data_IF_807963774358
#
_entry.id   IF_807963774358
#
_cell.length_a   1.000
_cell.length_b   1.000
_cell.length_c   1.000
_cell.angle_alpha   90.00
_cell.angle_beta   90.00
_cell.angle_gamma   90.00
#
_symmetry.space_group_name_H-M   'P 1'
#
loop_
_entity.id
_entity.type
_entity.pdbx_description
1 polymer ?
#
# COMPACT_ATOMS: atom_id res chain seq x y z
N UNK A 1 -21.81 -5.47 21.07
CA UNK A 1 -21.40 -4.62 21.40
C UNK A 1 -20.98 -4.25 19.82
N UNK A 2 -21.72 -2.97 19.02
CA UNK A 2 -21.77 -2.66 17.70
C UNK A 2 -20.17 -2.01 17.58
N UNK A 3 -19.71 -2.21 16.47
CA UNK A 3 -17.95 -2.33 15.62
C UNK A 3 -18.61 -0.44 14.83
N UNK A 4 -18.81 0.86 15.77
CA UNK A 4 -19.10 1.91 15.12
C UNK A 4 -17.76 2.51 14.98
N UNK A 5 -16.94 2.02 14.30
CA UNK A 5 -15.43 2.14 13.59
C UNK A 5 -15.88 2.50 12.00
N UNK A 6 -15.28 3.69 11.34
CA UNK A 6 -15.54 4.01 9.92
C UNK A 6 -14.36 2.45 9.72
N UNK A 7 -14.89 2.01 8.67
CA UNK A 7 -13.60 0.92 8.20
C UNK A 7 -13.34 1.19 6.65
N UNK A 8 -11.87 1.60 6.33
CA UNK A 8 -11.26 1.94 4.96
C UNK A 8 -11.42 0.73 4.32
N UNK A 9 -11.23 0.78 2.46
CA UNK A 9 -10.54 0.05 1.74
C UNK A 9 -9.63 0.78 0.92
N UNK A 10 -8.08 0.08 0.41
CA UNK A 10 -7.68 1.13 -0.44
C UNK A 10 -7.23 -0.13 -1.44
N UNK A 11 -7.59 0.15 -2.72
CA UNK A 11 -6.67 -0.77 -4.13
C UNK A 11 -5.37 -0.10 -3.85
N UNK A 12 -4.12 -0.71 -4.41
CA UNK A 12 -2.83 -0.78 -3.79
C UNK A 12 -2.08 -1.10 -5.82
N UNK A 13 -1.94 -0.34 -6.14
CA UNK A 13 -0.61 -1.08 -7.82
C UNK A 13 0.43 -1.64 -7.26
N UNK A 14 1.22 -2.21 -8.37
CA UNK A 14 2.23 -3.13 -7.71
C UNK A 14 3.30 -2.29 -7.60
N UNK A 15 3.07 -1.24 -7.91
CA UNK A 15 4.56 0.08 -7.50
C UNK A 15 3.78 1.05 -6.05
N UNK A 16 3.00 0.16 -5.41
CA UNK A 16 2.66 0.77 -4.13
C UNK A 16 1.57 1.40 -4.20
N UNK A 17 1.56 2.19 -5.04
CA UNK A 17 0.69 3.39 -5.48
C UNK A 17 -1.10 3.60 -5.07
N UNK A 18 -1.38 4.22 -3.90
CA UNK A 18 -3.04 3.41 -3.73
C UNK A 18 -4.08 4.24 -5.33
N UNK A 19 -4.44 3.49 -5.87
CA UNK A 19 -5.54 3.61 -6.33
C UNK A 19 -6.84 4.56 -6.15
N UNK A 20 -7.06 3.90 -5.64
CA UNK A 20 -8.48 4.35 -4.64
C UNK A 20 -8.40 3.96 -3.34
N UNK A 21 -9.00 5.01 -2.80
CA UNK A 21 -9.60 4.81 -1.07
C UNK A 21 -10.86 5.17 -0.61
N UNK A 22 -11.49 4.08 -0.17
CA UNK A 22 -12.80 4.63 0.61
C UNK A 22 -13.44 4.56 2.12
N UNK A 23 -14.10 5.12 2.34
CA UNK A 23 -14.20 5.09 3.93
C UNK A 23 -15.78 4.11 3.75
N UNK A 24 -15.58 3.44 4.56
CA UNK A 24 -17.23 2.70 4.71
C UNK A 24 -17.57 3.22 6.14
N UNK A 25 -18.89 3.87 6.62
CA UNK A 25 -19.63 4.20 7.26
C UNK A 25 -20.41 2.91 7.83
N UNK A 26 -20.83 2.61 8.92
CA UNK A 26 -22.11 1.86 9.39
C UNK A 26 -23.15 1.80 8.27
N UNK A 27 -23.98 2.65 8.15
CA UNK A 27 -24.93 3.03 7.48
C UNK A 27 -25.35 3.90 6.42
N UNK A 28 -23.88 4.05 5.74
CA UNK A 28 -23.85 5.17 4.75
C UNK A 28 -23.28 4.50 3.18
N UNK A 29 -23.59 4.82 1.87
CA UNK A 29 -23.03 5.18 1.30
C UNK A 29 -21.26 4.84 1.15
N UNK A 30 -20.16 3.78 0.61
CA UNK A 30 -19.05 4.34 0.68
C UNK A 30 -18.39 5.82 0.12
N UNK A 31 -17.67 6.13 0.54
CA UNK A 31 -17.07 7.52 0.46
C UNK A 31 -15.47 8.17 0.20
N UNK A 32 -15.50 8.63 -1.28
CA UNK A 32 -14.16 8.42 -1.64
C UNK A 32 -13.05 9.40 -1.04
N UNK A 33 -11.97 8.97 -0.64
CA UNK A 33 -11.27 9.46 0.15
C UNK A 33 -9.88 9.55 -0.93
N UNK A 34 -9.30 11.04 -1.21
CA UNK A 34 -8.34 11.00 -1.93
C UNK A 34 -6.71 11.12 -1.21
N UNK A 35 -6.05 10.01 -1.71
CA UNK A 35 -4.90 9.68 -0.71
C UNK A 35 -4.06 10.27 -0.54
N UNK A 36 -3.78 11.51 -1.07
CA UNK A 36 -2.72 12.54 -0.85
C UNK A 36 -3.60 13.24 -0.05
N UNK A 37 -4.79 13.48 0.10
CA UNK A 37 -5.25 14.64 0.94
C UNK A 37 -5.10 14.30 2.55
N UNK A 38 -4.71 15.21 3.39
CA UNK A 38 -4.32 15.63 4.60
C UNK A 38 -5.02 14.43 5.54
N UNK A 39 -6.53 13.71 5.24
CA UNK A 39 -7.31 13.01 5.81
C UNK A 39 -6.94 11.59 5.14
N UNK A 40 -6.39 11.40 4.07
CA UNK A 40 -5.89 10.20 3.27
C UNK A 40 -4.39 10.02 3.89
N UNK A 41 -4.15 10.68 4.20
CA UNK A 41 -2.27 10.46 4.10
C UNK A 41 -2.59 10.44 6.32
N UNK A 42 -3.71 10.91 6.69
CA UNK A 42 -3.49 10.45 8.06
C UNK A 42 -4.21 8.67 8.23
N UNK A 43 -5.12 8.51 7.45
CA UNK A 43 -5.89 6.90 7.82
C UNK A 43 -4.87 6.34 7.05
N UNK A 44 -3.90 6.32 6.34
CA UNK A 44 -3.29 5.34 5.95
C UNK A 44 -1.74 5.39 6.46
N UNK A 45 -1.31 6.37 6.99
CA UNK A 45 -0.08 6.48 8.12
C UNK A 45 -0.74 5.83 9.29
N UNK A 46 -2.13 5.83 9.95
CA UNK A 46 -2.58 5.11 11.42
C UNK A 46 -2.61 3.68 11.18
N UNK A 47 -3.22 3.51 9.84
CA UNK A 47 -3.43 2.12 9.20
C UNK A 47 -4.44 1.09 9.88
N UNK A 48 -4.98 1.52 10.57
CA UNK A 48 -5.86 0.95 11.63
C UNK A 48 -7.48 0.74 10.84
N UNK A 49 -8.35 -0.28 11.13
CA UNK A 49 -9.27 -0.57 10.28
C UNK A 49 -9.42 -0.29 9.03
N UNK A 50 -8.01 -0.48 7.92
CA UNK A 50 -8.16 -0.42 7.06
C UNK A 50 -7.93 -1.86 5.76
N UNK A 51 -8.46 -1.91 4.78
CA UNK A 51 -8.17 -3.32 4.28
C UNK A 51 -6.90 -2.54 2.83
N UNK A 52 -6.09 -3.18 2.95
CA UNK A 52 -5.25 -2.88 1.35
C UNK A 52 -5.63 -3.94 0.70
N UNK A 53 -5.96 -4.20 -0.87
CA UNK A 53 -6.47 -5.04 -1.81
C UNK A 53 -5.15 -5.03 -3.26
N UNK A 54 -4.75 -5.64 -3.32
CA UNK A 54 -3.63 -5.62 -4.43
C UNK A 54 -4.54 -6.56 -5.87
N UNK A 55 -4.72 -7.20 -5.56
CA UNK A 55 -6.18 -8.17 -6.62
C UNK A 55 -7.10 -8.63 -6.14
N UNK A 56 -7.71 -9.95 -6.36
CA UNK A 56 -8.93 -10.47 -5.93
C UNK A 56 -8.37 -11.18 -4.52
N UNK A 57 -7.37 -12.07 -4.72
CA UNK A 57 -7.13 -12.94 -3.43
C UNK A 57 -5.94 -12.35 -2.56
N UNK A 58 -5.30 -11.62 -2.85
CA UNK A 58 -4.13 -10.84 -2.24
C UNK A 58 -4.31 -9.57 -1.39
N UNK A 59 -4.60 -9.36 0.37
CA UNK A 59 -5.12 -8.81 0.76
C UNK A 59 -3.84 -8.47 1.98
N UNK A 60 -3.71 -7.34 2.66
CA UNK A 60 -3.07 -7.29 3.73
C UNK A 60 -4.14 -6.24 4.83
N UNK A 61 -4.16 -6.07 5.89
CA UNK A 61 -5.02 -5.51 6.59
C UNK A 61 -4.58 -4.97 8.08
N UNK A 62 -4.77 -3.86 8.64
CA UNK A 62 -4.47 -3.46 9.79
C UNK A 62 -2.78 -3.26 10.16
N UNK A 63 -2.93 -2.36 9.29
CA UNK A 63 -1.45 -2.37 9.07
C UNK A 63 -1.18 -0.34 8.17
N UNK A 64 -0.18 -0.22 8.98
CA UNK A 64 0.51 1.80 8.44
C UNK A 64 1.03 1.23 7.03
N UNK A 65 0.15 2.02 6.30
CA UNK A 65 0.98 2.11 4.84
C UNK A 65 2.42 1.93 4.33
N UNK A 66 3.54 2.71 5.26
CA UNK A 66 4.50 2.35 5.46
C UNK A 66 4.90 0.59 5.45
N UNK A 67 4.24 0.27 6.29
CA UNK A 67 4.31 -1.51 6.39
C UNK A 67 3.83 -2.43 5.33
N UNK A 68 2.80 -1.61 4.70
CA UNK A 68 2.61 -2.41 3.69
C UNK A 68 3.46 -1.89 2.20
N UNK A 69 4.26 -1.15 2.21
CA UNK A 69 5.38 -0.94 1.29
C UNK A 69 6.45 -1.58 1.49
N UNK A 70 6.72 -1.74 3.30
CA UNK A 70 7.78 -2.45 3.42
C UNK A 70 7.24 -3.92 3.02
N UNK A 71 6.56 -4.31 3.17
CA UNK A 71 6.14 -6.07 2.82
C UNK A 71 6.49 -6.09 1.26
N UNK A 72 5.53 -5.28 0.76
CA UNK A 72 5.92 -5.29 -0.78
C UNK A 72 7.48 -5.67 -1.01
N UNK A 73 8.23 -4.70 -0.30
CA UNK A 73 9.57 -4.35 -0.58
C UNK A 73 10.44 -5.67 -0.45
N UNK A 74 9.95 -6.77 0.13
CA UNK A 74 10.23 -8.12 1.19
C UNK A 74 9.91 -8.73 0.10
N UNK A 75 8.71 -8.87 -0.47
CA UNK A 75 8.03 -9.54 -2.08
C UNK A 75 9.16 -9.49 -2.78
N UNK A 76 8.88 -8.62 -3.36
CA UNK A 76 10.01 -8.39 -4.46
C UNK A 76 11.40 -8.45 -4.31
N UNK A 77 12.08 -8.29 -2.98
CA UNK A 77 13.29 -8.81 -2.67
C UNK A 77 13.73 -10.34 -2.75
N UNK A 78 12.55 -11.12 -2.30
CA UNK A 78 12.40 -12.36 -2.24
C UNK A 78 12.52 -13.11 -3.21
N UNK A 79 11.69 -12.27 -4.29
CA UNK A 79 11.56 -12.67 -5.73
C UNK A 79 12.93 -12.84 -6.43
N UNK A 80 13.12 -12.15 -6.65
CA UNK A 80 14.62 -11.38 -6.69
C UNK A 80 15.89 -12.50 -6.32
N UNK A 81 15.65 -12.64 -5.64
CA UNK A 81 16.67 -13.51 -4.80
C UNK A 81 16.81 -15.27 -5.22
N UNK A 82 15.25 -15.53 -5.53
CA UNK A 82 14.86 -16.94 -6.27
C UNK A 82 15.48 -16.87 -7.45
N UNK A 83 14.50 -16.03 -8.33
CA UNK A 83 15.42 -15.64 -9.57
C UNK A 83 17.04 -15.57 -9.51
N UNK A 84 17.64 -15.26 -8.76
CA UNK A 84 18.94 -14.98 -8.99
C UNK A 84 19.68 -16.43 -8.69
N UNK A 85 18.96 -17.11 -8.03
CA UNK A 85 19.53 -19.01 -7.62
C UNK A 85 19.19 -19.67 -8.51
N UNK A 86 18.16 -19.80 -9.53
CA UNK A 86 17.45 -20.50 -10.50
C UNK A 86 16.37 -21.10 -9.65
N UNK A 87 15.41 -20.41 -8.33
CA UNK A 87 14.32 -21.44 -7.75
C UNK A 87 13.23 -20.90 -8.57
N UNK A 88 13.59 -20.10 -9.84
CA UNK A 88 12.59 -19.63 -10.80
C UNK A 88 13.13 -20.18 -12.42
N UNK A 89 13.01 -21.40 -12.18
CA UNK A 89 13.99 -21.68 -13.71
C UNK A 89 13.15 -21.44 -15.06
N UNK A 90 12.40 -20.86 -14.78
CA UNK A 90 11.68 -20.54 -16.30
C UNK A 90 11.84 -18.99 -16.77
N UNK A 91 11.67 -17.74 -16.04
CA UNK A 91 11.57 -16.62 -15.93
C UNK A 91 13.20 -15.83 -15.82
N UNK A 92 14.50 -15.86 -16.08
CA UNK A 92 15.63 -14.65 -16.03
C UNK A 92 15.20 -13.36 -16.46
N UNK A 93 14.37 -13.69 -17.00
CA UNK A 93 14.12 -11.92 -17.75
C UNK A 93 13.26 -11.50 -17.00
N UNK A 94 12.90 -12.10 -15.90
CA UNK A 94 12.20 -11.17 -14.53
C UNK A 94 12.90 -10.02 -14.07
N UNK A 95 13.95 -10.56 -13.63
CA UNK A 95 15.29 -9.62 -12.60
C UNK A 95 15.07 -8.06 -13.04
N UNK A 96 15.47 -7.67 -14.12
CA UNK A 96 15.05 -6.29 -14.75
C UNK A 96 13.63 -6.06 -14.55
N UNK A 97 12.63 -6.17 -14.60
CA UNK A 97 11.11 -6.18 -14.38
C UNK A 97 11.02 -5.75 -12.92
N UNK A 98 11.59 -6.63 -11.65
CA UNK A 98 11.41 -6.60 -10.31
C UNK A 98 12.35 -5.48 -10.27
N UNK A 99 13.59 -5.20 -10.69
CA UNK A 99 14.66 -4.20 -9.96
C UNK A 99 13.66 -2.81 -10.52
N UNK A 100 13.39 -2.78 -11.70
CA UNK A 100 11.91 -1.34 -11.74
C UNK A 100 11.17 -1.44 -11.19
N UNK A 101 10.74 -1.93 -10.64
CA UNK A 101 9.18 -1.77 -9.46
C UNK A 101 9.64 -2.11 -8.07
N UNK A 102 11.10 -2.34 -7.67
CA UNK A 102 11.67 -1.82 -6.89
C UNK A 102 11.58 -0.74 -6.23
N UNK A 103 12.73 -0.08 -7.66
CA UNK A 103 12.97 1.43 -7.99
C UNK A 103 11.56 2.37 -7.43
N UNK A 104 10.82 1.72 -8.34
CA UNK A 104 9.02 2.52 -8.59
C UNK A 104 8.44 2.57 -7.03
N UNK A 105 8.56 1.43 -6.38
CA UNK A 105 8.10 1.27 -4.76
C UNK A 105 8.76 1.94 -4.32
N UNK A 106 9.91 2.21 -4.35
CA UNK A 106 10.80 3.36 -3.14
C UNK A 106 10.58 4.59 -3.63
N UNK A 107 10.29 4.97 -4.70
CA UNK A 107 9.91 6.34 -5.40
C UNK A 107 8.45 6.90 -4.46
N UNK A 108 7.22 5.74 -3.79
CA UNK A 108 6.05 5.76 -3.94
C UNK A 108 6.42 6.18 -2.40
N UNK A 109 7.51 5.37 -1.79
CA UNK A 109 7.18 5.00 -0.71
C UNK A 109 8.20 6.74 -0.04
N UNK A 110 8.65 7.19 -0.53
CA UNK A 110 9.87 8.26 -0.52
C UNK A 110 8.66 9.67 -0.74
N UNK A 111 7.64 9.59 -1.49
CA UNK A 111 6.43 10.84 -2.14
C UNK A 111 5.52 10.96 -0.95
N UNK A 112 5.25 9.39 -0.24
CA UNK A 112 4.17 9.37 1.03
C UNK A 112 4.92 10.07 1.94
N UNK A 113 6.30 10.04 2.17
CA UNK A 113 6.64 10.69 3.49
C UNK A 113 6.86 11.81 3.07
N UNK A 114 7.14 12.54 1.93
CA UNK A 114 7.55 14.13 1.54
C UNK A 114 5.73 14.63 2.11
N UNK A 115 4.88 14.12 1.43
CA UNK A 115 3.57 14.31 1.72
C UNK A 115 3.26 14.31 3.34
N UNK A 116 3.59 13.45 4.15
CA UNK A 116 3.57 13.40 5.65
C UNK A 116 3.86 14.57 6.14
N UNK A 117 5.69 15.10 5.65
CA UNK A 117 6.25 15.69 6.61
C UNK A 117 5.46 17.11 5.99
N UNK A 118 4.83 17.55 4.41
CA UNK A 118 4.38 18.51 4.19
C UNK A 118 2.75 18.76 4.83
N UNK A 119 2.29 18.27 5.63
CA UNK A 119 1.33 18.25 6.19
C UNK A 119 1.27 19.14 7.67
N UNK A 120 0.58 19.78 7.93
CA UNK A 120 0.63 20.31 9.56
C UNK A 120 0.43 19.29 10.46
N UNK A 121 1.14 19.02 11.25
CA UNK A 121 0.98 18.31 12.78
C UNK A 121 -0.37 19.10 13.27
N UNK A 122 -1.47 18.22 13.22
CA UNK A 122 -2.79 18.51 13.39
C UNK A 122 -2.69 19.16 14.91
N UNK A 123 -3.62 20.16 15.23
CA UNK A 123 -3.97 21.01 16.04
C UNK A 123 -5.02 20.16 16.92
#
# INVERSE_FOLDING_TARGET
MGETGSRYEAVVAPDGRILELWEHGPDGPRRPIQAASAAGVAVLAAGRDILYRFDDEGCLRDLPYPGVLEAMRQEIQLTLYKVRHGELLDEPELAPALLRLLAELEATAAAFQETRKGLPAEA
#
